data_IF_297397939872
#
_entry.id   IF_297397939872
#
_cell.length_a   1.000
_cell.length_b   1.000
_cell.length_c   1.000
_cell.angle_alpha   90.00
_cell.angle_beta   90.00
_cell.angle_gamma   90.00
#
_symmetry.space_group_name_H-M   'P 1'
#
loop_
_entity.id
_entity.type
_entity.pdbx_description
1 polymer ?
#
# COMPACT_ATOMS: atom_id res chain seq x y z
N UNK A 1 -25.54 -17.57 19.39
CA UNK A 1 -25.00 -15.89 19.02
C UNK A 1 -23.16 -16.43 19.08
N UNK A 2 -22.79 -15.83 17.64
CA UNK A 2 -21.27 -16.45 17.90
C UNK A 2 -20.51 -14.81 18.79
N UNK A 3 -19.93 -15.19 19.67
CA UNK A 3 -19.21 -13.56 20.28
C UNK A 3 -18.13 -13.35 19.59
N UNK A 4 -18.33 -12.72 18.42
CA UNK A 4 -16.87 -12.28 17.59
C UNK A 4 -16.06 -11.01 18.33
N UNK A 5 -15.24 -11.58 19.19
CA UNK A 5 -14.37 -10.89 19.91
C UNK A 5 -13.19 -10.41 18.72
N UNK A 6 -12.77 -9.74 18.67
CA UNK A 6 -11.75 -9.07 18.14
C UNK A 6 -10.63 -8.07 19.03
N UNK A 7 -9.45 -7.89 18.94
CA UNK A 7 -8.54 -7.71 20.22
C UNK A 7 -7.95 -6.52 18.99
N UNK A 8 -7.52 -5.33 19.74
CA UNK A 8 -6.84 -3.92 19.25
C UNK A 8 -5.66 -3.64 19.95
N UNK A 9 -4.70 -3.86 19.71
CA UNK A 9 -2.89 -3.29 20.17
C UNK A 9 -2.72 -2.05 19.56
N UNK A 10 -2.45 -0.83 20.47
CA UNK A 10 -2.13 0.51 20.25
C UNK A 10 -0.69 0.49 20.33
N UNK A 11 0.59 1.26 19.73
CA UNK A 11 1.60 1.93 20.55
C UNK A 11 1.24 2.68 21.39
N UNK A 12 2.68 3.74 21.90
CA UNK A 12 2.39 4.51 22.33
C UNK A 12 2.08 5.85 21.95
N UNK A 13 1.56 5.43 20.52
CA UNK A 13 1.06 7.23 20.14
C UNK A 13 -0.27 7.15 19.47
N UNK A 14 -0.71 6.00 20.01
CA UNK A 14 -2.30 5.58 19.93
C UNK A 14 -2.59 4.96 18.45
N UNK A 15 -1.91 4.38 17.42
CA UNK A 15 -1.75 4.04 16.41
C UNK A 15 -2.19 2.51 16.73
N UNK A 16 -2.69 1.67 15.86
CA UNK A 16 -3.62 0.21 15.82
C UNK A 16 -2.02 -0.66 15.18
N UNK A 17 -1.08 -1.28 16.71
CA UNK A 17 -0.30 -1.75 16.19
C UNK A 17 -0.24 -3.48 15.68
N UNK A 18 -1.77 -3.82 16.00
CA UNK A 18 -1.91 -5.12 16.38
C UNK A 18 -3.58 -5.34 16.12
N UNK A 19 -3.91 -5.69 14.79
CA UNK A 19 -5.62 -6.74 14.83
C UNK A 19 -5.93 -7.65 14.92
N UNK A 20 -6.61 -8.79 15.61
CA UNK A 20 -6.71 -10.01 15.65
C UNK A 20 -7.98 -10.41 15.99
N UNK A 21 -8.54 -11.11 15.00
CA UNK A 21 -9.62 -11.66 14.79
C UNK A 21 -10.11 -12.88 15.79
N UNK A 22 -11.18 -13.64 16.17
CA UNK A 22 -11.76 -14.82 17.31
C UNK A 22 -10.94 -16.13 16.49
N UNK A 23 -10.34 -15.73 15.72
CA UNK A 23 -9.71 -17.03 14.73
C UNK A 23 -8.32 -16.67 15.47
N UNK A 24 -7.82 -16.08 15.62
CA UNK A 24 -6.76 -15.88 15.68
C UNK A 24 -5.64 -15.12 14.28
N UNK A 25 -6.92 -14.95 13.03
CA UNK A 25 -6.24 -14.39 12.23
C UNK A 25 -6.17 -13.16 12.75
N UNK A 26 -5.13 -12.31 12.24
CA UNK A 26 -4.58 -10.88 12.26
C UNK A 26 -3.37 -10.00 11.22
N UNK A 27 -3.91 -8.74 11.83
CA UNK A 27 -2.53 -8.03 11.29
C UNK A 27 -2.25 -7.12 11.86
N UNK A 28 -0.80 -6.89 12.04
CA UNK A 28 0.05 -6.23 12.34
C UNK A 28 0.68 -5.23 11.33
N UNK A 29 0.86 -3.49 11.94
CA UNK A 29 1.28 -2.28 11.61
C UNK A 29 2.54 -2.25 12.14
N UNK A 30 2.70 -1.35 11.19
CA UNK A 30 4.49 -0.77 12.18
C UNK A 30 4.51 0.77 11.16
N UNK A 31 4.75 1.58 11.56
CA UNK A 31 4.39 3.06 11.63
C UNK A 31 5.52 4.10 11.27
N UNK A 32 6.23 4.77 10.39
CA UNK A 32 7.45 5.76 10.43
C UNK A 32 7.11 6.87 11.49
N UNK A 33 7.82 7.78 11.38
CA UNK A 33 7.78 9.01 12.19
C UNK A 33 7.13 9.88 12.56
N UNK A 34 6.82 9.77 11.46
CA UNK A 34 5.01 10.60 10.91
C UNK A 34 3.61 10.28 10.93
N UNK A 35 3.90 8.61 11.61
CA UNK A 35 2.53 8.09 11.99
C UNK A 35 2.03 7.17 10.95
N UNK A 36 2.94 7.76 9.60
CA UNK A 36 2.31 6.62 8.44
C UNK A 36 2.52 5.01 8.64
N UNK A 37 1.68 4.23 7.79
CA UNK A 37 2.05 2.80 8.35
C UNK A 37 3.49 2.36 7.44
N UNK A 38 4.60 1.91 8.16
CA UNK A 38 5.62 1.75 6.85
C UNK A 38 5.82 -0.02 6.81
N UNK A 39 5.10 -1.03 7.25
CA UNK A 39 4.77 -2.14 7.30
C UNK A 39 3.42 -2.60 7.49
N UNK A 40 3.28 -3.59 7.07
CA UNK A 40 2.35 -4.31 7.06
C UNK A 40 2.31 -5.99 7.07
N UNK A 41 2.43 -6.87 8.03
CA UNK A 41 2.08 -7.97 7.99
C UNK A 41 0.51 -9.12 8.03
N UNK A 42 0.30 -9.44 7.84
CA UNK A 42 -1.39 -10.61 7.92
C UNK A 42 -0.76 -11.92 7.91
N UNK A 43 -1.50 -12.81 8.97
CA UNK A 43 -0.89 -14.02 8.83
C UNK A 43 -2.10 -14.84 10.45
N UNK A 44 -1.89 -15.96 10.19
CA UNK A 44 -2.95 -16.58 11.00
C UNK A 44 -2.68 -17.19 11.86
N UNK A 45 -3.79 -17.50 12.58
CA UNK A 45 -3.34 -18.17 14.48
C UNK A 45 -2.02 -19.21 14.56
N UNK A 46 -1.82 -19.61 13.42
CA UNK A 46 -0.34 -21.04 13.29
C UNK A 46 0.68 -20.35 12.72
N UNK A 47 0.71 -18.95 12.45
CA UNK A 47 1.93 -18.39 12.11
C UNK A 47 1.91 -18.30 10.67
N UNK A 48 1.53 -18.76 9.65
CA UNK A 48 1.16 -18.62 8.38
C UNK A 48 0.92 -17.15 8.09
N UNK A 49 1.88 -16.75 7.07
CA UNK A 49 2.24 -15.49 6.59
C UNK A 49 1.19 -15.21 5.50
N UNK A 50 0.26 -14.64 5.14
CA UNK A 50 -0.71 -14.05 4.12
C UNK A 50 -0.07 -12.76 3.19
N UNK A 51 0.00 -12.26 4.16
CA UNK A 51 0.71 -11.09 3.14
C UNK A 51 1.49 -10.52 3.99
N UNK A 52 2.66 -9.88 3.94
CA UNK A 52 3.79 -9.04 4.35
C UNK A 52 4.22 -7.80 3.25
N UNK A 53 4.22 -6.61 3.18
CA UNK A 53 4.46 -5.58 2.92
C UNK A 53 4.80 -4.46 3.21
N UNK A 54 6.14 -3.88 2.78
CA UNK A 54 6.75 -2.34 2.74
C UNK A 54 6.40 -1.06 2.27
N UNK A 55 6.11 -0.35 2.77
CA UNK A 55 5.78 1.40 2.37
C UNK A 55 7.13 1.69 2.19
N UNK A 56 6.89 3.03 1.23
CA UNK A 56 7.31 4.58 1.61
C UNK A 56 7.01 5.04 0.82
N UNK A 57 6.98 6.08 1.39
CA UNK A 57 6.51 7.82 1.20
C UNK A 57 7.39 8.67 1.07
N UNK A 58 6.91 9.88 0.18
CA UNK A 58 7.74 11.45 -0.42
C UNK A 58 7.32 12.02 0.97
N UNK A 59 7.13 13.51 0.90
CA UNK A 59 7.46 14.48 1.58
C UNK A 59 6.15 14.85 2.38
N UNK A 60 5.08 14.94 0.75
CA UNK A 60 3.72 15.29 1.44
C UNK A 60 2.83 13.77 1.67
N UNK A 61 3.27 12.78 1.89
CA UNK A 61 2.57 11.58 2.30
C UNK A 61 2.23 10.66 1.45
N UNK A 62 2.44 10.45 0.01
CA UNK A 62 2.04 9.97 -0.79
C UNK A 62 2.91 8.41 -0.89
N UNK A 63 2.57 8.02 -1.13
CA UNK A 63 3.01 6.28 -1.32
C UNK A 63 3.72 6.04 -2.50
N UNK A 64 5.10 6.14 -2.44
CA UNK A 64 5.66 6.01 -3.63
C UNK A 64 6.29 4.71 -3.70
N UNK A 65 6.74 3.68 -3.01
CA UNK A 65 7.13 2.59 -3.30
C UNK A 65 5.79 1.23 -2.37
N UNK A 66 5.69 0.30 -2.67
CA UNK A 66 5.31 -1.00 -2.24
C UNK A 66 6.22 -2.03 -2.27
N UNK A 67 6.78 -2.76 -1.17
CA UNK A 67 7.28 -3.93 -1.58
C UNK A 67 6.74 -5.07 -0.69
N UNK A 68 6.59 -6.42 -1.47
CA UNK A 68 6.00 -7.61 -0.50
C UNK A 68 7.35 -8.82 -0.58
N UNK A 69 6.77 -9.16 0.56
CA UNK A 69 7.42 -10.41 0.91
C UNK A 69 8.29 -11.18 -0.06
N UNK A 70 7.77 -11.56 -1.30
CA UNK A 70 8.24 -12.07 -2.46
C UNK A 70 9.07 -11.64 -3.34
N UNK A 71 9.75 -9.87 -2.60
CA UNK A 71 10.54 -9.41 -3.45
C UNK A 71 9.47 -8.42 -4.92
N UNK A 72 8.57 -8.38 -4.88
CA UNK A 72 7.62 -7.73 -5.97
C UNK A 72 7.58 -6.74 -5.48
N UNK A 73 7.65 -5.31 -6.07
CA UNK A 73 7.86 -4.18 -6.19
C UNK A 73 7.06 -3.51 -7.01
N UNK A 74 6.08 -2.70 -6.34
CA UNK A 74 5.22 -1.50 -6.96
C UNK A 74 5.87 0.16 -6.90
N UNK A 75 5.90 0.75 -8.05
CA UNK A 75 6.40 2.18 -7.61
C UNK A 75 5.45 3.18 -8.24
N UNK A 76 5.14 4.22 -7.50
CA UNK A 76 4.12 5.78 -7.53
C UNK A 76 5.37 6.82 -8.03
N UNK A 77 4.71 7.75 -8.71
CA UNK A 77 5.26 8.98 -9.28
C UNK A 77 3.64 9.89 -8.77
N UNK A 78 4.12 10.72 -8.14
CA UNK A 78 3.35 11.84 -8.36
C UNK A 78 3.46 13.32 -9.09
N UNK A 79 2.76 14.13 -9.62
CA UNK A 79 2.90 15.52 -10.05
C UNK A 79 3.16 16.64 -8.77
N UNK A 80 3.33 18.22 -9.12
CA UNK A 80 3.59 18.89 -8.34
C UNK A 80 2.59 19.43 -7.31
N UNK A 81 1.28 19.07 -7.95
CA UNK A 81 -0.28 18.79 -7.71
C UNK A 81 -0.57 17.55 -6.49
N UNK A 82 0.36 16.59 -5.82
CA UNK A 82 -0.04 15.56 -5.51
C UNK A 82 -0.72 14.83 -5.95
N UNK A 83 -0.86 14.52 -7.59
CA UNK A 83 -1.96 13.88 -8.45
C UNK A 83 -0.75 12.55 -8.89
N UNK A 84 -1.07 11.49 -8.79
CA UNK A 84 -0.50 10.01 -9.18
C UNK A 84 -0.38 10.18 -10.79
N UNK A 85 1.02 10.28 -10.95
CA UNK A 85 1.34 10.37 -12.52
C UNK A 85 1.57 8.99 -12.91
N UNK A 86 2.42 8.27 -12.41
CA UNK A 86 2.76 6.74 -12.83
C UNK A 86 2.72 5.87 -12.10
N UNK A 87 2.48 4.60 -12.49
CA UNK A 87 2.42 3.46 -11.49
C UNK A 87 3.81 2.39 -12.74
N UNK A 88 4.83 2.14 -12.01
CA UNK A 88 5.37 0.85 -12.14
C UNK A 88 5.05 -0.46 -11.59
N UNK A 89 4.47 -1.98 -12.43
CA UNK A 89 4.39 -3.06 -11.86
C UNK A 89 5.51 -4.19 -11.90
N UNK A 90 5.35 -5.13 -10.84
CA UNK A 90 6.40 -5.98 -10.73
C UNK A 90 6.82 -6.98 -12.38
N UNK A 91 5.98 -6.89 -13.02
CA UNK A 91 5.58 -7.81 -14.60
C UNK A 91 5.62 -6.78 -15.34
N UNK A 92 6.74 -5.55 -15.36
CA UNK A 92 6.98 -4.30 -16.04
C UNK A 92 6.15 -3.70 -16.65
N UNK A 93 4.84 -3.84 -16.14
CA UNK A 93 3.63 -3.07 -16.75
C UNK A 93 4.22 -1.77 -16.45
N UNK A 94 3.75 -0.69 -16.87
CA UNK A 94 3.85 0.85 -16.72
C UNK A 94 2.56 1.75 -16.85
N UNK A 95 2.07 2.42 -15.85
CA UNK A 95 0.79 2.84 -16.30
C UNK A 95 0.95 4.18 -16.20
N UNK A 96 0.64 5.22 -17.05
CA UNK A 96 1.05 6.73 -16.74
C UNK A 96 -0.96 7.68 -17.24
N UNK A 97 -0.76 8.57 -16.04
CA UNK A 97 -1.89 9.32 -16.19
C UNK A 97 -1.18 10.81 -16.39
N UNK A 98 -2.25 11.36 -17.27
CA UNK A 98 -2.74 12.90 -17.37
C UNK A 98 -3.87 13.55 -17.15
N UNK A 99 -3.86 14.73 -16.01
CA UNK A 99 -4.96 15.37 -16.22
C UNK A 99 -4.91 16.66 -16.73
N UNK A 100 -5.87 17.48 -16.65
CA UNK A 100 -6.33 18.77 -17.32
C UNK A 100 -6.14 19.41 -15.99
N UNK A 101 -5.89 20.98 -16.64
CA UNK A 101 -5.40 22.02 -15.33
C UNK A 101 -6.69 22.41 -14.06
N UNK A 102 -7.17 21.54 -14.33
CA UNK A 102 -8.59 21.09 -13.23
C UNK A 102 -8.50 20.43 -11.94
N UNK A 103 -7.68 19.14 -12.85
CA UNK A 103 -7.27 17.74 -12.06
C UNK A 103 -8.42 17.09 -12.18
N UNK A 104 -9.05 16.73 -13.36
CA UNK A 104 -9.14 15.38 -14.21
C UNK A 104 -8.20 14.94 -15.07
N UNK A 105 -8.88 13.60 -14.81
CA UNK A 105 -7.82 12.74 -15.44
C UNK A 105 -8.49 12.73 -17.29
N UNK A 106 -7.70 13.04 -18.15
CA UNK A 106 -7.81 13.11 -19.19
C UNK A 106 -7.21 11.97 -20.35
N UNK A 107 -6.08 11.02 -19.46
CA UNK A 107 -5.49 10.03 -19.93
C UNK A 107 -4.81 8.95 -18.98
N UNK A 108 -5.04 7.94 -19.23
CA UNK A 108 -4.43 6.32 -19.02
C UNK A 108 -3.95 5.89 -20.65
N UNK A 109 -2.15 5.70 -20.07
CA UNK A 109 -1.59 4.74 -21.13
C UNK A 109 -0.78 3.80 -20.21
N UNK A 110 -1.20 2.60 -20.42
CA UNK A 110 -0.59 1.10 -20.19
C UNK A 110 0.29 0.60 -21.15
N UNK A 111 1.33 0.14 -20.86
CA UNK A 111 2.73 0.02 -21.25
C UNK A 111 3.08 -1.36 -20.73
N UNK A 112 3.22 -2.29 -21.55
CA UNK A 112 3.75 -3.86 -21.72
C UNK A 112 4.72 -4.17 -22.62
N UNK A 113 5.92 -4.37 -22.22
CA UNK A 113 6.49 -5.34 -23.42
C UNK A 113 6.59 -4.47 -24.26
N UNK A 114 6.58 -2.64 -24.57
CA UNK A 114 6.98 -1.97 -25.06
C UNK A 114 5.25 -2.06 -26.08
N UNK A 115 4.41 -2.65 -26.02
CA UNK A 115 3.19 -2.67 -26.17
C UNK A 115 2.23 -1.54 -25.17
N UNK A 116 1.30 -0.11 -26.06
CA UNK A 116 0.85 0.37 -24.84
C UNK A 116 -0.90 0.39 -25.69
N UNK A 117 -1.81 0.86 -24.63
CA UNK A 117 -2.79 0.87 -24.80
C UNK A 117 -3.08 2.18 -24.20
N UNK A 118 -4.10 2.99 -24.80
CA UNK A 118 -4.92 3.69 -24.20
C UNK A 118 -6.35 3.89 -24.15
#
# INVERSE_FOLDING_TARGET
MINESFHLLHDERGHVRTFTTGNGTGATFTYDDRGLVKSLSVGTADGTELLAETYRYDENGNRTRIETSNGDVTVYSYDELDQLKTEQWPDGTTIAYTYDGFGNRTKIVKTKEGSSTT
#
